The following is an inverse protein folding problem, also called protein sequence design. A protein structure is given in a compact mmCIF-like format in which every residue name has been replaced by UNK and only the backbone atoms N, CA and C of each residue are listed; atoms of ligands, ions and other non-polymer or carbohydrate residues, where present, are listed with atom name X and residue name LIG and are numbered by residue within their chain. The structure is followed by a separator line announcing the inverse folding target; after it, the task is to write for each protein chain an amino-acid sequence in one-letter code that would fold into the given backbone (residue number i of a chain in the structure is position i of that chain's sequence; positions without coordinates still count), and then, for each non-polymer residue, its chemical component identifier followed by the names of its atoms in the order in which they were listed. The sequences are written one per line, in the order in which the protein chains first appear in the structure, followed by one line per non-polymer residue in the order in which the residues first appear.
data_IF_079406045120
#
_entry.id   IF_079406045120
#
_cell.length_a   1.000
_cell.length_b   1.000
_cell.length_c   1.000
_cell.angle_alpha   90.00
_cell.angle_beta   90.00
_cell.angle_gamma   90.00
#
_symmetry.space_group_name_H-M   'P 1'
#
loop_
_entity.id
_entity.type
_entity.pdbx_description
1 polymer ?
#
# COMPACT_ATOMS: atom_id res chain seq x y z
N UNK A 1 -32.94 -29.72 -32.56
CA UNK A 1 -32.43 -29.16 -31.58
C UNK A 1 -32.76 -29.68 -30.18
N UNK A 2 -31.98 -30.36 -29.15
CA UNK A 2 -32.90 -31.01 -28.43
C UNK A 2 -32.95 -30.09 -27.00
N UNK A 3 -33.55 -30.31 -26.58
CA UNK A 3 -34.60 -29.24 -25.26
C UNK A 3 -33.20 -28.85 -24.12
N UNK A 4 -32.52 -30.18 -24.24
CA UNK A 4 -31.44 -30.25 -23.66
C UNK A 4 -29.99 -28.68 -23.61
N UNK A 5 -30.04 -28.86 -24.92
CA UNK A 5 -29.21 -28.09 -25.05
C UNK A 5 -29.62 -26.66 -24.63
N UNK A 6 -31.12 -25.95 -25.19
CA UNK A 6 -31.72 -24.85 -24.47
C UNK A 6 -31.75 -24.62 -23.33
N UNK A 7 -31.52 -25.62 -22.24
CA UNK A 7 -31.31 -25.35 -21.45
C UNK A 7 -29.94 -25.39 -20.73
N UNK A 8 -28.94 -25.75 -20.86
CA UNK A 8 -27.61 -25.65 -21.06
C UNK A 8 -27.03 -24.06 -21.01
N UNK A 9 -27.54 -23.31 -22.19
CA UNK A 9 -27.39 -22.24 -22.90
C UNK A 9 -27.54 -21.04 -22.01
N UNK A 10 -28.82 -21.74 -21.52
CA UNK A 10 -29.73 -20.62 -19.93
C UNK A 10 -29.21 -20.65 -19.08
N UNK A 11 -28.10 -22.17 -18.77
CA UNK A 11 -27.88 -22.41 -17.76
C UNK A 11 -26.06 -21.54 -17.25
N UNK A 12 -25.52 -21.62 -18.69
CA UNK A 12 -24.30 -20.47 -18.79
C UNK A 12 -24.83 -19.17 -19.06
N UNK A 13 -25.88 -18.72 -19.31
CA UNK A 13 -25.87 -17.33 -19.20
C UNK A 13 -26.39 -16.59 -17.74
N UNK A 14 -26.72 -17.52 -17.00
CA UNK A 14 -27.03 -17.21 -15.45
C UNK A 14 -25.98 -17.44 -14.52
N UNK A 15 -24.51 -18.13 -15.20
CA UNK A 15 -23.51 -18.17 -14.77
C UNK A 15 -22.54 -17.47 -15.52
N UNK A 16 -22.50 -16.34 -16.21
CA UNK A 16 -22.26 -15.13 -16.54
C UNK A 16 -22.07 -14.24 -15.46
N UNK A 17 -20.92 -14.61 -14.71
CA UNK A 17 -21.05 -13.23 -13.42
C UNK A 17 -20.58 -12.38 -14.77
N UNK A 18 -21.26 -11.53 -14.65
CA UNK A 18 -21.38 -10.35 -14.63
C UNK A 18 -20.86 -9.71 -13.20
N UNK A 19 -19.38 -9.58 -13.31
CA UNK A 19 -18.75 -9.24 -12.14
C UNK A 19 -18.54 -7.60 -12.65
N UNK A 20 -19.30 -6.95 -12.49
CA UNK A 20 -18.92 -5.79 -12.46
C UNK A 20 -18.06 -5.62 -11.26
N UNK A 21 -17.10 -5.61 -11.46
CA UNK A 21 -15.31 -4.97 -10.46
C UNK A 21 -15.96 -3.64 -11.90
N UNK A 22 -16.29 -2.57 -10.84
CA UNK A 22 -16.10 -1.05 -11.05
C UNK A 22 -14.64 -1.18 -11.30
N UNK A 23 -14.29 -0.11 -12.84
CA UNK A 23 -13.47 0.22 -12.55
C UNK A 23 -12.69 1.02 -11.89
N UNK A 24 -11.33 0.96 -11.20
CA UNK A 24 -10.68 1.74 -10.54
C UNK A 24 -9.17 2.36 -10.55
N UNK A 25 -9.56 3.32 -10.81
CA UNK A 25 -8.55 4.54 -11.52
C UNK A 25 -7.72 4.80 -9.46
N UNK A 26 -6.54 4.48 -9.94
CA UNK A 26 -5.38 5.16 -8.55
C UNK A 26 -4.18 5.61 -9.12
N UNK A 27 -4.17 7.32 -8.43
CA UNK A 27 -2.83 7.58 -8.97
C UNK A 27 -2.37 7.59 -7.20
N UNK A 28 -1.07 6.95 -6.92
CA UNK A 28 -0.74 7.17 -5.70
C UNK A 28 0.95 7.76 -6.02
N UNK A 29 1.47 8.56 -4.96
CA UNK A 29 2.60 9.77 -4.75
C UNK A 29 3.37 9.44 -3.48
N UNK A 30 4.38 9.38 -3.07
CA UNK A 30 5.02 8.43 -2.47
C UNK A 30 6.54 8.84 -2.51
N UNK A 31 6.43 9.59 -1.06
CA UNK A 31 7.91 10.90 -0.63
C UNK A 31 8.32 9.19 0.18
N UNK A 32 10.03 8.90 -0.06
CA UNK A 32 10.94 7.93 0.82
C UNK A 32 11.46 8.90 1.63
N UNK A 33 11.86 9.08 2.70
CA UNK A 33 12.88 9.50 3.48
C UNK A 33 14.09 8.39 4.15
N UNK A 34 15.61 8.56 4.03
CA UNK A 34 16.14 7.66 4.67
C UNK A 34 17.22 8.94 5.23
N UNK A 35 17.91 8.34 6.00
CA UNK A 35 18.96 9.13 7.24
C UNK A 35 18.10 10.21 8.36
N UNK A 36 18.83 10.37 9.37
CA UNK A 36 18.02 11.04 10.87
C UNK A 36 17.93 12.17 10.10
N UNK A 37 17.94 12.88 9.15
CA UNK A 37 17.33 14.02 9.37
C UNK A 37 16.44 14.29 7.35
N UNK A 38 16.48 13.19 7.11
CA UNK A 38 15.68 13.18 5.94
C UNK A 38 16.08 13.62 4.57
N UNK A 39 17.62 13.33 4.94
CA UNK A 39 18.30 13.97 3.87
C UNK A 39 18.28 13.48 2.38
N UNK A 40 17.94 12.02 2.45
CA UNK A 40 18.00 11.45 1.12
C UNK A 40 16.46 10.97 0.89
N UNK A 41 15.50 11.91 0.03
CA UNK A 41 14.91 11.96 -0.50
C UNK A 41 14.17 11.38 -1.71
N UNK A 42 13.32 10.45 -2.09
CA UNK A 42 13.13 9.29 -2.92
C UNK A 42 11.33 9.61 -3.29
N UNK A 43 11.10 10.53 -4.52
CA UNK A 43 9.73 10.32 -5.12
C UNK A 43 8.98 9.54 -6.49
N UNK A 44 8.36 8.64 -6.44
CA UNK A 44 7.41 8.23 -6.76
C UNK A 44 6.01 8.28 -7.24
N UNK A 45 5.48 8.35 -7.96
CA UNK A 45 3.91 8.53 -8.96
C UNK A 45 3.77 7.56 -9.40
N UNK A 46 2.71 6.16 -8.98
CA UNK A 46 2.41 5.16 -10.13
C UNK A 46 0.83 5.81 -10.26
N UNK A 47 0.38 5.36 -11.31
CA UNK A 47 -1.23 5.22 -11.70
C UNK A 47 -1.59 3.85 -12.06
N UNK A 48 -2.46 3.24 -11.68
CA UNK A 48 -2.99 2.35 -11.71
C UNK A 48 -4.41 1.93 -12.02
N UNK A 49 -4.96 1.50 -12.75
CA UNK A 49 -6.17 0.79 -13.91
C UNK A 49 -6.52 -0.69 -13.02
N UNK A 50 -7.37 -1.04 -12.24
CA UNK A 50 -7.84 -2.04 -11.76
C UNK A 50 -6.21 -2.83 -11.06
N UNK A 51 -5.51 -1.66 -10.17
CA UNK A 51 -4.61 -2.71 -9.67
C UNK A 51 -3.57 -2.61 -10.07
N UNK A 52 -3.78 -2.57 -11.20
CA UNK A 52 -2.81 -3.24 -12.16
C UNK A 52 -1.88 -1.33 -12.47
N UNK A 53 -0.61 -1.79 -12.58
CA UNK A 53 0.46 -0.14 -12.41
C UNK A 53 0.75 -0.11 -13.94
N UNK A 54 0.03 0.62 -14.74
CA UNK A 54 0.21 1.51 -16.33
C UNK A 54 1.04 2.49 -16.41
N UNK A 55 1.38 3.29 -15.61
CA UNK A 55 2.61 4.44 -15.53
C UNK A 55 2.72 4.81 -14.56
N UNK A 56 4.66 5.31 -14.33
CA UNK A 56 4.91 5.71 -13.31
C UNK A 56 6.28 6.49 -13.29
N UNK A 57 6.19 7.52 -12.74
CA UNK A 57 6.99 8.23 -12.31
C UNK A 57 8.16 8.10 -11.28
N UNK A 58 9.36 8.56 -11.65
CA UNK A 58 10.52 8.08 -10.85
C UNK A 58 11.38 9.39 -10.70
N UNK A 59 11.35 10.14 -9.70
CA UNK A 59 12.06 11.53 -9.82
C UNK A 59 13.63 11.09 -9.84
N UNK A 60 14.37 10.30 -8.97
CA UNK A 60 15.89 9.69 -9.40
C UNK A 60 15.97 9.65 -10.66
N UNK A 61 15.23 9.01 -11.15
CA UNK A 61 15.44 8.47 -12.88
C UNK A 61 14.38 10.15 -13.97
N UNK A 62 13.76 10.94 -13.12
CA UNK A 62 13.20 11.99 -13.54
C UNK A 62 12.51 12.10 -14.67
N UNK A 63 11.62 10.70 -15.08
CA UNK A 63 10.79 10.64 -16.18
C UNK A 63 9.80 9.42 -15.58
N UNK A 64 8.65 9.94 -16.71
CA UNK A 64 7.43 9.00 -16.88
C UNK A 64 7.67 7.21 -18.02
N UNK A 65 7.30 6.54 -17.61
CA UNK A 65 7.83 4.90 -18.12
C UNK A 65 5.79 4.54 -18.10
N UNK A 66 5.61 4.39 -19.26
CA UNK A 66 4.55 3.78 -19.29
C UNK A 66 4.55 2.13 -19.74
N UNK A 67 3.03 1.04 -19.19
CA UNK A 67 3.37 -0.36 -19.12
C UNK A 67 2.58 -0.97 -20.21
N UNK A 68 2.12 -0.04 -21.13
CA UNK A 68 0.92 -0.10 -21.82
C UNK A 68 1.31 0.06 -22.93
N UNK A 69 0.51 -0.07 -24.76
CA UNK A 69 0.73 0.28 -25.64
C UNK A 69 0.19 2.04 -25.52
N UNK A 70 -1.07 2.31 -24.97
CA UNK A 70 -1.66 3.32 -24.88
C UNK A 70 -1.08 4.39 -23.62
N UNK A 71 -0.36 4.05 -22.55
CA UNK A 71 0.36 4.51 -21.32
C UNK A 71 2.06 4.88 -22.18
N UNK A 72 2.54 4.25 -22.85
CA UNK A 72 3.61 4.53 -23.37
C UNK A 72 3.57 5.93 -24.33
N UNK A 73 2.54 5.85 -25.07
CA UNK A 73 2.99 7.46 -25.62
C UNK A 73 2.26 8.51 -24.88
N UNK A 74 1.42 8.19 -23.51
CA UNK A 74 1.26 9.12 -22.86
C UNK A 74 2.57 9.68 -21.91
N UNK A 75 3.29 8.51 -21.43
CA UNK A 75 4.75 8.89 -20.76
C UNK A 75 5.44 9.96 -21.85
N UNK A 76 5.67 9.10 -23.24
CA UNK A 76 6.55 10.50 -24.39
C UNK A 76 6.09 11.83 -23.98
N UNK A 77 4.88 12.11 -23.72
CA UNK A 77 4.33 13.16 -23.89
C UNK A 77 4.05 14.33 -22.73
N UNK A 78 4.17 13.37 -21.77
CA UNK A 78 4.52 13.67 -20.06
C UNK A 78 5.66 13.95 -19.96
N UNK A 79 6.90 13.36 -20.68
CA UNK A 79 8.14 13.79 -20.20
C UNK A 79 8.42 15.21 -21.48
N UNK A 80 7.72 15.09 -22.31
CA UNK A 80 8.50 16.74 -22.58
C UNK A 80 8.60 17.93 -22.35
N UNK A 81 6.88 17.58 -20.84
CA UNK A 81 7.35 18.48 -19.23
C UNK A 81 7.52 18.04 -18.47
N UNK A 82 8.15 17.40 -17.92
CA UNK A 82 7.71 16.28 -16.75
C UNK A 82 7.45 17.68 -15.31
N UNK A 83 6.21 17.23 -14.91
CA UNK A 83 5.58 17.52 -13.77
C UNK A 83 5.93 16.78 -12.37
N UNK A 84 6.29 15.82 -12.56
CA UNK A 84 6.52 15.10 -11.43
C UNK A 84 7.72 15.64 -10.53
N UNK A 85 8.80 16.60 -11.17
CA UNK A 85 9.69 17.01 -9.89
C UNK A 85 9.09 18.27 -9.31
N UNK A 86 8.25 18.78 -9.61
CA UNK A 86 7.20 20.09 -9.12
C UNK A 86 6.36 19.70 -8.10
N UNK A 87 5.78 18.48 -8.34
CA UNK A 87 5.07 17.78 -7.61
C UNK A 87 5.51 17.52 -6.35
N UNK A 88 7.09 16.30 -6.92
CA UNK A 88 7.93 15.79 -5.59
C UNK A 88 8.37 17.08 -4.37
N UNK A 89 8.52 17.97 -5.04
CA UNK A 89 8.54 19.39 -4.23
C UNK A 89 7.92 19.69 -3.20
N UNK A 90 6.70 20.05 -3.75
CA UNK A 90 5.41 20.32 -3.06
C UNK A 90 4.98 19.37 -2.39
N UNK A 91 4.67 18.13 -2.40
CA UNK A 91 4.64 17.35 -1.43
C UNK A 91 6.02 16.77 -0.54
N UNK A 92 6.75 16.29 -0.93
CA UNK A 92 7.70 16.17 0.29
C UNK A 92 8.71 17.05 0.81
N UNK A 93 9.14 17.99 -0.10
CA UNK A 93 10.47 19.35 0.52
C UNK A 93 10.01 19.97 1.36
N UNK A 94 8.35 20.82 0.69
CA UNK A 94 7.52 21.91 1.22
C UNK A 94 7.11 21.44 2.42
N UNK A 95 6.20 20.04 2.46
CA UNK A 95 5.67 19.47 3.96
C UNK A 95 7.25 19.03 4.85
N UNK A 96 7.95 18.74 4.27
CA UNK A 96 9.14 18.32 5.39
C UNK A 96 9.09 18.56 6.82
N UNK A 97 9.01 19.80 6.98
CA UNK A 97 9.10 19.79 8.74
C UNK A 97 7.43 19.35 9.16
N UNK A 98 6.37 19.09 8.59
CA UNK A 98 5.25 18.36 9.56
C UNK A 98 5.65 16.78 9.04
N UNK A 99 6.03 16.55 7.84
CA UNK A 99 6.70 15.06 8.08
C UNK A 99 7.59 14.84 9.42
N UNK A 100 8.31 15.25 9.91
CA UNK A 100 9.51 15.24 10.85
C UNK A 100 8.81 15.39 12.06
N UNK A 101 7.71 16.12 11.97
CA UNK A 101 7.33 16.33 13.34
C UNK A 101 6.48 14.80 13.68
N UNK A 102 5.17 14.57 12.45
CA UNK A 102 4.43 13.29 12.60
C UNK A 102 5.45 12.04 13.13
N UNK A 103 6.72 11.93 12.06
CA UNK A 103 7.95 10.73 12.05
C UNK A 103 8.49 10.85 14.14
N UNK A 104 8.38 11.64 14.87
CA UNK A 104 8.90 11.53 16.18
C UNK A 104 7.38 11.50 16.98
N UNK A 105 6.09 11.25 16.19
CA UNK A 105 5.35 10.46 17.36
C UNK A 105 5.26 8.87 17.79
N UNK A 106 5.04 9.30 19.42
CA UNK A 106 5.70 8.14 19.82
C UNK A 106 4.65 8.11 21.09
N UNK A 107 4.24 7.13 21.25
CA UNK A 107 3.54 6.37 22.44
C UNK A 107 3.81 5.00 23.49
N UNK A 108 3.95 5.12 24.49
CA UNK A 108 4.09 4.03 25.59
C UNK A 108 3.40 3.15 25.68
N UNK A 109 4.40 1.66 25.50
CA UNK A 109 3.09 0.54 25.61
C UNK A 109 2.39 0.34 27.21
N UNK A 110 1.31 -0.11 27.14
CA UNK A 110 0.74 -0.66 28.48
C UNK A 110 0.67 -1.96 28.49
N UNK A 111 1.42 -2.33 29.21
CA UNK A 111 1.95 -3.91 29.25
C UNK A 111 1.15 -4.56 29.91
N UNK A 112 0.36 -5.98 30.49
CA UNK A 112 -0.26 -6.44 30.72
C UNK A 112 -0.32 -7.95 30.56
N UNK A 113 0.13 -8.54 32.33
CA UNK A 113 0.33 -10.00 31.95
C UNK A 113 -0.99 -10.79 32.74
N UNK A 114 -0.75 -11.55 32.44
CA UNK A 114 -2.12 -12.93 32.95
C UNK A 114 -1.60 -14.15 32.58
N UNK A 115 -1.91 -14.90 33.59
CA UNK A 115 -2.17 -15.87 33.60
C UNK A 115 -3.75 -16.71 33.28
N UNK A 116 -3.13 -17.79 32.24
CA UNK A 116 -3.71 -18.41 31.40
C UNK A 116 -4.13 -19.99 31.70
N UNK A 117 -4.93 -20.98 31.92
CA UNK A 117 -4.78 -22.08 31.45
C UNK A 117 -4.79 -22.55 30.75
N UNK A 118 -3.89 -23.22 30.03
CA UNK A 118 -3.69 -23.89 28.92
C UNK A 118 -4.95 -24.88 28.72
N UNK A 119 -6.22 -24.95 27.52
CA UNK A 119 -6.89 -25.97 26.83
C UNK A 119 -6.43 -27.17 26.88
N UNK A 120 -4.92 -27.44 26.17
CA UNK A 120 -4.74 -28.94 25.91
C UNK A 120 -3.23 -29.14 26.04
N UNK A 121 -2.55 -28.84 27.66
CA UNK A 121 -1.41 -29.55 27.87
C UNK A 121 -0.93 -29.74 29.60
N UNK A 122 -0.39 -30.67 29.61
CA UNK A 122 0.17 -31.12 30.91
C UNK A 122 0.32 -29.47 31.70
N UNK A 123 0.69 -28.24 31.44
CA UNK A 123 1.28 -27.49 32.04
C UNK A 123 -0.13 -26.68 32.47
N UNK A 124 0.03 -26.60 33.88
CA UNK A 124 -1.14 -26.00 34.82
C UNK A 124 -1.91 -24.82 34.71
N UNK A 125 -0.80 -24.12 34.24
CA UNK A 125 -1.09 -22.35 33.70
C UNK A 125 -0.08 -21.70 33.06
N UNK A 126 0.12 -20.80 32.12
CA UNK A 126 1.08 -20.17 31.30
C UNK A 126 0.78 -18.47 31.44
N UNK A 127 2.13 -17.82 31.89
CA UNK A 127 1.69 -16.52 31.28
C UNK A 127 1.82 -15.93 29.93
N UNK A 128 0.92 -14.82 29.74
CA UNK A 128 0.89 -14.31 28.30
C UNK A 128 1.34 -12.89 28.81
N UNK A 129 1.94 -12.21 28.07
CA UNK A 129 2.54 -10.87 28.41
C UNK A 129 2.31 -10.43 27.05
N UNK A 130 1.21 -9.26 26.99
CA UNK A 130 0.67 -8.29 26.11
C UNK A 130 0.78 -7.15 26.02
N UNK A 131 1.35 -6.28 25.10
CA UNK A 131 1.47 -5.29 25.14
C UNK A 131 0.74 -4.46 24.19
N UNK A 132 -0.31 -3.02 24.47
CA UNK A 132 -0.87 -2.52 24.07
C UNK A 132 -0.66 -0.85 23.74
N UNK A 133 -1.48 -0.29 22.99
CA UNK A 133 -1.90 1.24 22.86
C UNK A 133 -0.46 2.17 22.16
N UNK A 134 0.40 1.13 21.73
CA UNK A 134 2.03 2.03 21.27
C UNK A 134 1.76 2.29 19.79
N UNK A 135 3.30 3.17 19.80
CA UNK A 135 3.55 3.80 18.42
C UNK A 135 4.72 4.21 18.31
N UNK A 136 5.61 3.79 17.48
CA UNK A 136 5.35 3.10 16.13
C UNK A 136 5.32 1.60 17.01
N UNK A 137 5.15 0.77 15.78
CA UNK A 137 4.54 -0.78 16.35
C UNK A 137 5.49 -1.86 16.37
N UNK A 138 7.11 -1.41 15.98
CA UNK A 138 8.39 -2.02 16.28
C UNK A 138 8.21 -2.11 17.96
N UNK A 139 8.09 -3.16 18.33
CA UNK A 139 8.75 -3.13 19.43
C UNK A 139 9.51 -5.03 19.95
N UNK A 140 10.30 -4.90 21.04
CA UNK A 140 11.11 -5.83 21.62
C UNK A 140 10.52 -6.31 23.03
N UNK A 141 9.89 -7.88 22.80
CA UNK A 141 9.36 -7.91 24.12
C UNK A 141 10.62 -8.97 24.81
N UNK A 142 10.98 -9.27 26.23
CA UNK A 142 11.74 -10.49 26.52
C UNK A 142 11.21 -10.76 28.08
N UNK A 143 11.15 -11.94 28.30
CA UNK A 143 11.31 -12.70 29.58
C UNK A 143 12.45 -12.46 30.41
N UNK A 144 12.37 -12.29 31.46
CA UNK A 144 13.54 -12.43 32.88
C UNK A 144 13.24 -13.69 33.20
#
# INVERSE_FOLDING_TARGET
MRIQNFYFYMFLSLFGLVSSDEDYFQSRACCTFKGPHFEDMEYTRIISLNKIAVLEYNHTRGSWIGFTPYTIEIAKFWNLNPFGTSEAKALCSTNLGYIQILSNVTDIPTIRVKSVKQHSGGHPAMLVCSAFNFYPKQIRMIWL
#
